data_IF_943183333162
#
_entry.id   IF_943183333162
#
_cell.length_a   1.000
_cell.length_b   1.000
_cell.length_c   1.000
_cell.angle_alpha   90.00
_cell.angle_beta   90.00
_cell.angle_gamma   90.00
#
_symmetry.space_group_name_H-M   'P 1'
#
loop_
_entity.id
_entity.type
_entity.pdbx_description
1 polymer ?
#
# COMPACT_ATOMS: atom_id res chain seq x y z
N UNK A 1 -17.13 -24.05 -9.86
CA UNK A 1 -16.05 -23.65 -8.65
C UNK A 1 -17.29 -22.86 -7.73
N UNK A 2 -17.25 -23.56 -6.85
CA UNK A 2 -17.94 -22.66 -5.56
C UNK A 2 -16.62 -21.70 -4.87
N UNK A 3 -16.85 -20.16 -5.58
CA UNK A 3 -16.48 -19.61 -4.65
C UNK A 3 -16.70 -19.38 -3.50
N UNK A 4 -15.84 -20.04 -2.47
CA UNK A 4 -15.90 -19.37 -1.05
C UNK A 4 -15.71 -17.98 -0.68
N UNK A 5 -16.74 -17.36 -0.21
CA UNK A 5 -17.23 -16.31 -0.03
C UNK A 5 -16.88 -16.28 1.70
N UNK A 6 -16.59 -14.93 2.73
CA UNK A 6 -16.89 -14.83 3.51
C UNK A 6 -17.75 -13.70 4.19
N UNK A 7 -18.45 -13.43 5.18
CA UNK A 7 -18.80 -12.31 4.98
C UNK A 7 -17.81 -11.75 6.22
N UNK A 8 -17.66 -10.32 5.77
CA UNK A 8 -16.91 -9.23 6.75
C UNK A 8 -17.67 -8.04 6.77
N UNK A 9 -17.60 -8.09 8.64
CA UNK A 9 -18.87 -6.89 8.87
C UNK A 9 -17.57 -5.93 9.76
N UNK A 10 -17.87 -4.38 8.74
CA UNK A 10 -16.96 -3.48 9.15
C UNK A 10 -18.03 -2.16 9.53
N UNK A 11 -17.01 -1.01 10.41
CA UNK A 11 -17.84 -0.20 10.77
C UNK A 11 -17.31 1.25 9.74
N UNK A 12 -18.00 1.52 9.31
CA UNK A 12 -17.39 2.68 7.88
C UNK A 12 -17.98 3.98 7.94
N UNK A 13 -17.81 4.79 8.03
CA UNK A 13 -17.94 6.50 8.37
C UNK A 13 -19.24 6.64 7.08
N UNK A 14 -20.40 7.30 8.00
CA UNK A 14 -21.54 7.77 7.04
C UNK A 14 -21.19 8.07 5.46
N UNK A 15 -19.73 9.57 5.37
CA UNK A 15 -18.89 9.99 4.09
C UNK A 15 -19.10 8.86 2.96
N UNK A 16 -18.33 7.66 3.51
CA UNK A 16 -17.87 7.10 2.66
C UNK A 16 -18.71 5.82 2.20
N UNK A 17 -19.64 5.61 3.11
CA UNK A 17 -21.17 5.21 2.62
C UNK A 17 -21.64 5.50 1.51
N UNK A 18 -21.58 6.95 1.72
CA UNK A 18 -22.64 7.83 1.04
C UNK A 18 -21.71 8.16 -0.58
N UNK A 19 -20.26 8.35 -0.75
CA UNK A 19 -19.75 7.54 -1.60
C UNK A 19 -20.26 6.56 -2.52
N UNK A 20 -19.76 5.53 -1.57
CA UNK A 20 -20.44 3.74 -2.60
C UNK A 20 -21.89 3.76 -2.98
N UNK A 21 -22.50 4.68 -2.62
CA UNK A 21 -23.57 4.65 -2.41
C UNK A 21 -24.57 5.87 -4.42
N UNK A 22 -23.25 6.78 -4.38
CA UNK A 22 -23.66 7.43 -5.45
C UNK A 22 -22.98 6.40 -6.42
N UNK A 23 -21.88 5.87 -6.45
CA UNK A 23 -21.02 4.54 -7.28
C UNK A 23 -22.29 3.76 -7.78
N UNK A 24 -23.39 3.36 -7.12
CA UNK A 24 -23.77 1.96 -7.00
C UNK A 24 -24.84 2.89 -7.93
N UNK A 25 -25.55 4.04 -7.30
CA UNK A 25 -26.62 4.59 -8.34
C UNK A 25 -26.12 5.15 -9.90
N UNK A 26 -24.69 5.80 -9.92
CA UNK A 26 -24.15 6.41 -11.36
C UNK A 26 -24.29 4.75 -12.31
N UNK A 27 -24.15 3.73 -11.33
CA UNK A 27 -24.19 2.56 -12.45
C UNK A 27 -22.36 1.87 -12.50
N UNK A 28 -21.45 2.68 -11.72
CA UNK A 28 -20.10 2.37 -11.91
C UNK A 28 -19.82 0.92 -11.27
N UNK A 29 -20.96 0.80 -10.36
CA UNK A 29 -21.01 -0.87 -9.65
C UNK A 29 -21.93 -1.32 -9.42
N UNK A 30 -22.57 -2.52 -9.49
CA UNK A 30 -23.87 -2.92 -9.41
C UNK A 30 -24.17 -3.42 -7.72
N UNK A 31 -23.13 -2.81 -6.57
CA UNK A 31 -23.60 -2.73 -5.22
C UNK A 31 -22.43 -2.19 -4.29
N UNK A 32 -22.56 -1.87 -3.21
CA UNK A 32 -21.73 -1.29 -2.26
C UNK A 32 -20.45 -2.33 -2.15
N UNK A 33 -20.81 -3.87 -2.02
CA UNK A 33 -20.16 -4.78 -2.23
C UNK A 33 -19.09 -5.17 -3.28
N UNK A 34 -20.03 -4.90 -4.38
CA UNK A 34 -18.79 -4.95 -6.01
C UNK A 34 -17.51 -4.24 -5.40
N UNK A 35 -18.18 -2.03 -5.02
CA UNK A 35 -16.83 -1.42 -4.33
C UNK A 35 -16.13 -1.53 -3.80
N UNK A 36 -16.03 -2.40 -2.94
CA UNK A 36 -15.33 -2.77 -1.93
C UNK A 36 -14.46 -3.89 -1.84
N UNK A 37 -15.21 -4.69 -2.67
CA UNK A 37 -14.48 -5.66 -2.58
C UNK A 37 -13.19 -5.03 -3.95
N UNK A 38 -13.80 -4.32 -5.39
CA UNK A 38 -13.14 -4.17 -5.92
C UNK A 38 -11.77 -3.19 -5.23
N UNK A 39 -11.97 -1.94 -4.24
CA UNK A 39 -11.05 -1.35 -3.48
C UNK A 39 -9.74 -1.87 -2.81
N UNK A 40 -10.33 -3.54 -2.06
CA UNK A 40 -9.43 -4.59 -1.30
C UNK A 40 -8.98 -5.24 -1.92
N UNK A 41 -9.10 -5.44 -3.72
CA UNK A 41 -8.54 -6.20 -4.33
C UNK A 41 -7.35 -4.99 -5.47
N UNK A 42 -7.58 -4.05 -5.32
CA UNK A 42 -6.76 -2.80 -5.92
C UNK A 42 -5.42 -2.53 -5.07
N UNK A 43 -6.10 -2.48 -3.63
CA UNK A 43 -5.67 -2.20 -2.40
C UNK A 43 -4.31 -3.43 -2.64
N UNK A 44 -4.97 -5.09 -2.48
CA UNK A 44 -3.75 -5.68 -2.34
C UNK A 44 -2.86 -5.73 -3.53
N UNK A 45 -3.20 -5.75 -4.91
CA UNK A 45 -2.37 -6.06 -6.03
C UNK A 45 -1.85 -4.79 -5.09
N UNK A 46 -1.84 -3.56 -5.26
CA UNK A 46 -0.79 -2.14 -4.64
C UNK A 46 0.57 -2.90 -3.88
N UNK A 47 -0.03 -3.61 -2.64
CA UNK A 47 0.88 -4.44 -1.81
C UNK A 47 1.67 -5.32 -2.31
N UNK A 48 0.90 -6.49 -3.50
CA UNK A 48 1.67 -7.62 -4.01
C UNK A 48 2.79 -7.69 -4.67
N UNK A 49 2.74 -6.07 -5.68
CA UNK A 49 4.13 -5.72 -6.16
C UNK A 49 5.12 -5.87 -4.66
N UNK A 50 6.03 -6.33 -4.37
CA UNK A 50 7.18 -6.28 -3.57
C UNK A 50 7.84 -5.34 -3.94
N UNK A 51 7.65 -4.35 -3.37
CA UNK A 51 8.56 -3.13 -3.34
C UNK A 51 8.82 -2.83 -1.72
N UNK A 52 9.57 -3.45 -1.31
CA UNK A 52 9.08 -3.50 0.40
C UNK A 52 9.91 -2.36 1.26
N UNK A 53 10.66 -1.72 0.12
CA UNK A 53 10.89 -0.22 0.44
C UNK A 53 9.77 0.45 0.48
N UNK A 54 8.61 0.57 -0.46
CA UNK A 54 7.54 1.02 -0.29
C UNK A 54 6.65 0.48 0.72
N UNK A 55 6.61 -0.48 1.13
CA UNK A 55 6.42 -1.38 2.29
C UNK A 55 6.98 -0.54 3.75
N UNK A 56 7.87 -0.66 4.00
CA UNK A 56 8.68 0.10 4.91
C UNK A 56 8.38 1.57 5.11
N UNK A 57 8.34 2.39 4.08
CA UNK A 57 8.01 4.00 3.82
C UNK A 57 6.59 3.56 4.81
N UNK A 58 5.50 3.13 3.90
CA UNK A 58 3.99 3.52 4.08
C UNK A 58 4.02 2.74 5.88
N UNK A 59 4.38 2.01 6.26
CA UNK A 59 4.16 1.68 7.92
C UNK A 59 4.79 3.16 8.66
N UNK A 60 6.75 2.76 8.53
CA UNK A 60 6.80 4.30 8.89
C UNK A 60 6.39 5.54 9.17
N UNK A 61 5.54 5.73 7.68
CA UNK A 61 4.78 7.17 7.81
C UNK A 61 3.26 7.06 7.89
N UNK A 62 2.48 5.41 8.45
CA UNK A 62 1.33 5.02 9.35
C UNK A 62 1.47 5.58 10.49
N UNK A 63 2.64 5.38 11.31
CA UNK A 63 3.11 5.43 12.53
C UNK A 63 2.34 3.55 13.31
N UNK A 64 2.44 2.82 12.44
CA UNK A 64 1.48 1.95 12.72
C UNK A 64 2.75 1.03 13.06
N UNK A 65 3.65 0.29 13.74
CA UNK A 65 4.10 -1.26 13.97
C UNK A 65 3.89 -1.86 13.20
N UNK A 66 4.50 -1.97 11.95
CA UNK A 66 4.45 -3.25 11.64
C UNK A 66 5.05 -4.37 12.64
N UNK A 67 4.03 -5.93 12.39
CA UNK A 67 5.25 -6.86 13.11
C UNK A 67 6.34 -6.86 12.83
N UNK A 68 6.99 -6.34 12.15
CA UNK A 68 9.12 -6.18 11.37
C UNK A 68 9.35 -4.98 12.10
N UNK A 69 10.48 -5.26 12.91
CA UNK A 69 11.59 -3.79 12.94
C UNK A 69 11.99 -3.43 11.61
N UNK A 70 12.76 -2.46 11.50
CA UNK A 70 13.54 -1.80 10.81
C UNK A 70 14.90 -2.90 10.24
N UNK A 71 14.85 -3.48 11.74
CA UNK A 71 16.10 -4.98 11.15
C UNK A 71 15.70 -6.20 10.71
N UNK A 72 14.10 -6.50 10.59
CA UNK A 72 13.07 -7.61 9.80
C UNK A 72 13.50 -6.65 8.12
N UNK A 73 13.94 -5.55 7.44
CA UNK A 73 13.75 -4.79 6.67
C UNK A 73 15.36 -5.59 6.23
N UNK A 74 16.30 -5.26 6.84
CA UNK A 74 17.52 -5.89 6.66
C UNK A 74 17.80 -7.26 6.31
N UNK A 75 16.77 -8.45 6.59
CA UNK A 75 16.97 -9.89 6.49
C UNK A 75 16.36 -9.93 4.80
N UNK A 76 15.43 -8.31 4.63
CA UNK A 76 14.55 -9.00 2.89
C UNK A 76 15.22 -8.20 1.57
N UNK A 77 16.59 -8.09 1.92
CA UNK A 77 16.91 -7.14 0.94
C UNK A 77 19.05 -7.77 1.33
N UNK A 78 19.32 -7.49 0.45
CA UNK A 78 20.95 -7.41 0.25
C UNK A 78 21.40 -6.25 0.10
N UNK A 79 22.57 -5.58 0.92
CA UNK A 79 23.15 -4.55 1.04
C UNK A 79 22.99 -4.06 -0.53
N UNK A 80 23.73 -4.85 -1.72
CA UNK A 80 23.88 -4.54 -2.76
C UNK A 80 22.88 -4.22 -3.40
N UNK A 81 22.06 -4.93 -3.40
CA UNK A 81 20.84 -4.71 -4.09
C UNK A 81 19.94 -3.55 -4.06
N UNK A 82 19.93 -3.13 -2.69
CA UNK A 82 19.45 -1.84 -2.17
C UNK A 82 20.43 -0.42 -2.89
N UNK A 83 21.58 -0.61 -2.53
CA UNK A 83 22.58 0.42 -3.01
C UNK A 83 22.05 0.18 -4.62
N UNK A 84 22.14 -0.46 -5.56
CA UNK A 84 21.92 -0.43 -6.84
C UNK A 84 20.74 0.28 -7.17
N UNK A 85 19.60 -0.03 -6.55
CA UNK A 85 18.18 0.76 -6.59
C UNK A 85 18.40 1.86 -6.31
N UNK A 86 18.69 2.26 -5.21
CA UNK A 86 19.26 3.65 -5.15
C UNK A 86 20.07 4.61 -5.92
N UNK A 87 21.13 4.32 -6.39
CA UNK A 87 21.31 4.76 -7.85
C UNK A 87 20.95 4.92 -8.99
N UNK A 88 20.35 3.59 -9.22
CA UNK A 88 19.03 3.78 -10.61
C UNK A 88 18.25 5.34 -10.21
N UNK A 89 17.52 5.20 -8.87
CA UNK A 89 16.58 6.13 -8.51
C UNK A 89 16.79 7.42 -8.49
N UNK A 90 18.40 7.89 -8.25
CA UNK A 90 18.75 9.04 -7.75
C UNK A 90 20.36 8.94 -8.32
N UNK A 91 20.52 9.34 -9.76
CA UNK A 91 21.74 9.12 -10.53
C UNK A 91 22.87 10.09 -9.74
N UNK A 92 23.71 9.26 -9.59
CA UNK A 92 24.84 10.86 -8.83
C UNK A 92 24.73 11.36 -7.44
N UNK A 93 23.50 11.05 -7.07
CA UNK A 93 23.38 12.00 -5.71
C UNK A 93 23.99 10.97 -4.79
N UNK A 94 24.77 11.63 -3.95
CA UNK A 94 24.85 11.22 -2.32
C UNK A 94 23.71 10.80 -1.17
N UNK A 95 23.92 10.16 -0.79
CA UNK A 95 22.74 9.12 0.25
C UNK A 95 22.45 10.83 1.53
N UNK A 96 22.90 11.39 1.34
CA UNK A 96 22.81 12.28 2.41
C UNK A 96 22.03 13.75 1.69
N UNK A 97 22.16 13.58 0.24
CA UNK A 97 21.34 14.98 -0.66
C UNK A 97 20.02 14.18 -0.83
N UNK A 98 20.00 12.89 -1.01
CA UNK A 98 18.58 11.69 -1.13
C UNK A 98 17.87 12.30 0.10
N UNK A 99 18.17 12.25 1.09
CA UNK A 99 17.71 11.96 2.18
C UNK A 99 17.16 14.01 2.69
N UNK A 100 17.82 14.90 2.31
CA UNK A 100 17.63 16.31 2.35
C UNK A 100 16.83 16.91 1.57
N UNK A 101 16.54 15.61 0.14
CA UNK A 101 15.64 16.15 -1.10
C UNK A 101 14.00 15.06 -0.66
N UNK A 102 14.05 14.23 -0.06
CA UNK A 102 12.71 13.70 0.71
C UNK A 102 12.17 14.25 1.86
N UNK A 103 13.16 14.93 2.30
CA UNK A 103 12.59 15.79 3.60
C UNK A 103 11.69 17.12 3.28
N UNK A 104 12.06 17.56 2.41
CA UNK A 104 10.99 18.34 1.92
C UNK A 104 10.04 18.62 1.17
#
# INVERSE_FOLDING_TARGET
MTTKSMLVQVRIPPRLVGTLDRMAQEGLYSSRSEAILDAVRRLALAYEERDPFRQALVRTYLGRPGKGSVDDLARCFEAEEVYEAIGKAFPGKKIGEIIDEVRR
#
